data_IF_377570674476
#
_entry.id   IF_377570674476
#
_cell.length_a   1.000
_cell.length_b   1.000
_cell.length_c   1.000
_cell.angle_alpha   90.00
_cell.angle_beta   90.00
_cell.angle_gamma   90.00
#
_symmetry.space_group_name_H-M   'P 1'
#
loop_
_entity.id
_entity.type
_entity.pdbx_description
1 polymer ?
#
# COMPACT_ATOMS: atom_id res chain seq x y z
N UNK A 1 53.84 -51.69 46.50
CA UNK A 1 52.00 -51.37 46.77
C UNK A 1 53.05 -49.68 45.93
N UNK A 2 51.99 -49.52 44.39
CA UNK A 2 51.98 -48.52 44.49
C UNK A 2 52.32 -47.94 42.87
N UNK A 3 50.94 -48.59 42.01
CA UNK A 3 50.68 -48.11 40.76
C UNK A 3 48.90 -47.59 40.88
N UNK A 4 48.32 -47.20 41.89
CA UNK A 4 46.93 -47.23 42.04
C UNK A 4 46.48 -45.70 42.00
N UNK A 5 48.18 -44.53 42.24
CA UNK A 5 47.97 -42.95 42.54
C UNK A 5 47.03 -42.50 40.73
N UNK A 6 48.21 -43.07 39.98
CA UNK A 6 48.12 -42.48 38.23
C UNK A 6 46.30 -42.43 37.56
N UNK A 7 46.06 -44.06 38.05
CA UNK A 7 43.99 -44.54 37.51
C UNK A 7 43.22 -43.04 38.77
N UNK A 8 43.75 -42.45 39.44
CA UNK A 8 42.41 -41.96 40.31
C UNK A 8 42.79 -40.30 39.21
N UNK A 9 43.89 -39.97 38.92
CA UNK A 9 43.98 -38.78 38.19
C UNK A 9 43.56 -38.48 36.59
N UNK A 10 43.30 -39.55 36.42
CA UNK A 10 42.57 -39.48 34.78
C UNK A 10 40.91 -39.46 35.40
N UNK A 11 40.50 -40.26 35.97
CA UNK A 11 39.00 -40.26 36.04
C UNK A 11 38.45 -38.80 36.98
N UNK A 12 39.21 -38.35 37.64
CA UNK A 12 38.65 -36.79 38.17
C UNK A 12 38.89 -35.89 36.91
N UNK A 13 39.68 -35.93 35.82
CA UNK A 13 39.93 -35.21 34.43
C UNK A 13 38.17 -35.52 33.56
N UNK A 14 38.01 -36.29 33.67
CA UNK A 14 36.88 -36.71 32.53
C UNK A 14 35.57 -35.61 32.31
N UNK A 15 34.94 -35.29 33.72
CA UNK A 15 33.64 -34.26 34.08
C UNK A 15 34.06 -33.61 33.34
N UNK A 16 35.01 -32.51 33.52
CA UNK A 16 35.75 -31.21 32.68
C UNK A 16 35.34 -31.17 31.62
N UNK A 17 35.63 -32.28 30.73
CA UNK A 17 35.89 -31.95 29.42
C UNK A 17 34.00 -32.52 28.86
N UNK A 18 33.15 -32.94 29.38
CA UNK A 18 31.93 -33.32 28.91
C UNK A 18 30.94 -31.83 29.11
N UNK A 19 31.43 -30.72 29.32
CA UNK A 19 30.42 -29.96 29.80
C UNK A 19 30.85 -28.36 28.63
N UNK A 20 30.49 -28.37 27.44
CA UNK A 20 30.24 -27.39 26.43
C UNK A 20 29.48 -27.54 25.58
N UNK A 21 27.70 -27.33 26.06
CA UNK A 21 26.62 -27.09 25.00
C UNK A 21 27.04 -25.91 24.25
N UNK A 22 27.98 -26.02 23.40
CA UNK A 22 28.26 -24.96 23.06
C UNK A 22 26.99 -24.23 22.01
N UNK A 23 26.37 -23.43 22.23
CA UNK A 23 25.09 -22.63 22.46
C UNK A 23 25.26 -21.73 20.60
N UNK A 24 25.58 -22.65 20.08
CA UNK A 24 25.18 -22.55 18.77
C UNK A 24 23.90 -22.31 17.96
N UNK A 25 22.78 -22.84 19.20
CA UNK A 25 21.43 -22.40 18.35
C UNK A 25 21.12 -21.29 18.06
N UNK A 26 21.31 -20.99 16.79
CA UNK A 26 21.15 -19.57 16.15
C UNK A 26 19.91 -20.18 16.22
N UNK A 27 18.98 -18.72 16.88
CA UNK A 27 17.72 -19.06 16.63
C UNK A 27 17.81 -18.20 14.82
N UNK A 28 17.04 -18.79 14.08
CA UNK A 28 17.23 -18.34 13.07
C UNK A 28 15.45 -18.43 12.51
N UNK A 29 14.69 -16.83 12.51
CA UNK A 29 13.35 -16.67 11.94
C UNK A 29 13.27 -16.41 10.36
N UNK A 30 12.17 -16.13 9.94
CA UNK A 30 12.03 -15.29 8.80
C UNK A 30 11.17 -14.35 9.02
N UNK A 31 11.44 -13.23 8.68
CA UNK A 31 10.67 -11.81 8.98
C UNK A 31 9.94 -11.62 7.23
N UNK A 32 8.57 -12.11 7.80
CA UNK A 32 7.47 -11.86 6.44
C UNK A 32 7.47 -10.17 6.46
N UNK A 33 7.79 -9.74 6.06
CA UNK A 33 7.26 -8.41 5.62
C UNK A 33 5.87 -8.14 4.69
N UNK A 34 5.23 -7.72 5.28
CA UNK A 34 3.89 -7.30 4.04
C UNK A 34 3.46 -6.10 4.06
N UNK A 35 2.76 -5.45 2.89
CA UNK A 35 2.85 -3.95 2.89
C UNK A 35 2.32 -3.79 1.05
N UNK A 36 1.71 -2.78 1.01
CA UNK A 36 1.76 -2.10 -0.47
C UNK A 36 3.06 -1.06 -0.40
N UNK A 37 3.68 -1.35 -1.18
CA UNK A 37 4.70 -0.43 -2.05
C UNK A 37 4.37 1.18 -2.68
N UNK A 38 2.68 0.86 -3.07
CA UNK A 38 2.14 1.82 -3.94
C UNK A 38 1.12 2.69 -2.95
N UNK A 39 1.67 3.82 -3.18
CA UNK A 39 0.32 4.96 -2.37
C UNK A 39 -0.92 4.74 -3.16
N UNK A 40 -2.18 4.64 -2.69
CA UNK A 40 -3.70 4.66 -3.56
C UNK A 40 -3.89 5.63 -3.67
N UNK A 41 -4.34 5.73 -5.39
CA UNK A 41 -4.81 7.19 -5.49
C UNK A 41 -5.76 7.35 -5.07
N UNK A 42 -5.97 8.78 -4.83
CA UNK A 42 -7.63 9.44 -4.65
C UNK A 42 -8.73 8.67 -5.07
N UNK A 43 -9.32 8.82 -3.91
CA UNK A 43 -11.30 7.63 -4.31
C UNK A 43 -11.64 9.13 -4.73
N UNK A 44 -12.85 8.74 -5.73
CA UNK A 44 -14.12 10.11 -6.27
C UNK A 44 -14.85 9.34 -5.64
N UNK A 45 -15.67 10.47 -5.59
CA UNK A 45 -17.31 10.05 -5.31
C UNK A 45 -17.88 11.14 -6.02
N UNK A 46 -19.26 10.72 -6.26
CA UNK A 46 -20.08 11.32 -6.67
C UNK A 46 -21.10 12.14 -5.87
N UNK A 47 -21.09 13.33 -5.35
CA UNK A 47 -22.05 14.20 -4.44
C UNK A 47 -23.71 14.12 -5.53
N UNK A 48 -24.14 13.26 -4.64
CA UNK A 48 -25.54 12.96 -5.27
C UNK A 48 -26.05 13.18 -6.38
N UNK A 49 -26.72 12.48 -6.92
CA UNK A 49 -27.69 11.73 -8.16
C UNK A 49 -28.26 13.22 -8.57
N UNK A 50 -29.36 13.71 -7.57
CA UNK A 50 -30.37 14.49 -7.36
C UNK A 50 -30.34 16.05 -7.45
N UNK A 51 -28.57 16.54 -7.32
CA UNK A 51 -28.18 17.70 -7.66
C UNK A 51 -28.05 18.14 -9.08
N UNK A 52 -28.44 18.36 -9.84
CA UNK A 52 -28.02 18.90 -11.13
C UNK A 52 -27.73 20.69 -10.61
N UNK A 53 -26.22 20.48 -11.35
CA UNK A 53 -25.15 19.54 -11.83
C UNK A 53 -24.82 18.46 -10.76
N UNK A 54 -24.80 17.62 -11.26
CA UNK A 54 -23.77 16.03 -10.63
C UNK A 54 -22.35 16.74 -10.72
N UNK A 55 -21.56 16.49 -8.85
CA UNK A 55 -20.80 16.74 -8.88
C UNK A 55 -19.44 15.82 -8.45
N UNK A 56 -18.42 15.63 -9.11
CA UNK A 56 -17.46 14.72 -8.84
C UNK A 56 -16.39 15.18 -7.67
N UNK A 57 -16.44 14.51 -6.38
CA UNK A 57 -15.04 14.97 -5.22
C UNK A 57 -14.20 14.09 -5.22
N UNK A 58 -12.93 14.10 -5.05
CA UNK A 58 -11.87 13.77 -5.03
C UNK A 58 -11.66 13.69 -3.35
N UNK A 59 -11.30 12.31 -2.95
CA UNK A 59 -10.74 12.15 -1.34
C UNK A 59 -9.44 11.67 -1.95
N UNK A 60 -8.74 12.38 -1.10
CA UNK A 60 -6.89 11.80 -1.46
C UNK A 60 -6.31 11.47 -0.45
N UNK A 61 -5.63 10.58 0.33
CA UNK A 61 -5.19 10.24 1.23
C UNK A 61 -4.10 11.35 1.77
N UNK A 62 -3.57 12.19 0.71
CA UNK A 62 -2.41 12.90 1.42
C UNK A 62 -2.75 14.56 0.10
N UNK A 63 -1.72 15.50 0.19
CA UNK A 63 -1.73 16.13 -0.77
C UNK A 63 -1.44 15.94 -2.22
N UNK A 64 -2.68 15.77 -3.22
CA UNK A 64 -2.28 15.32 -4.84
C UNK A 64 -2.97 16.95 -5.35
N UNK A 65 -2.21 16.92 -6.76
CA UNK A 65 -2.66 17.58 -8.01
C UNK A 65 -2.39 16.43 -9.13
N UNK A 66 -3.55 16.99 -10.11
CA UNK A 66 -3.55 16.66 -11.40
C UNK A 66 -4.72 17.07 -12.50
N UNK A 67 -4.92 16.53 -13.28
CA UNK A 67 -6.06 16.99 -14.05
C UNK A 67 -7.29 15.90 -14.08
N UNK A 68 -8.20 15.72 -14.28
CA UNK A 68 -9.73 15.24 -14.86
C UNK A 68 -10.55 15.37 -16.23
N UNK A 69 -10.47 14.32 -16.98
CA UNK A 69 -11.16 14.51 -18.34
C UNK A 69 -11.93 14.07 -18.05
N UNK A 70 -13.38 14.39 -18.81
CA UNK A 70 -14.59 14.09 -18.88
C UNK A 70 -15.10 13.66 -20.30
N UNK A 71 -14.84 12.36 -20.38
CA UNK A 71 -14.70 11.48 -21.84
C UNK A 71 -16.45 11.10 -21.90
N UNK A 72 -17.10 10.99 -22.96
CA UNK A 72 -18.05 10.71 -23.76
C UNK A 72 -18.35 9.38 -23.81
N UNK A 73 -18.83 8.25 -23.16
CA UNK A 73 -18.24 6.88 -23.55
C UNK A 73 -19.17 6.54 -24.96
N UNK A 74 -19.50 7.22 -25.60
CA UNK A 74 -20.24 6.91 -27.08
C UNK A 74 -18.91 7.54 -28.18
N UNK A 75 -18.64 8.78 -28.04
CA UNK A 75 -17.89 8.89 -29.09
C UNK A 75 -16.45 8.86 -28.52
N UNK A 76 -15.91 8.44 -27.31
CA UNK A 76 -14.71 8.29 -26.87
C UNK A 76 -13.59 10.10 -26.76
N UNK A 77 -14.99 11.10 -27.11
CA UNK A 77 -14.07 12.53 -26.92
C UNK A 77 -13.95 12.89 -25.38
N UNK A 78 -13.52 14.01 -25.09
CA UNK A 78 -12.91 14.66 -24.34
C UNK A 78 -13.93 15.68 -24.46
N UNK A 79 -15.21 16.20 -23.41
CA UNK A 79 -16.11 16.57 -23.25
C UNK A 79 -15.25 17.80 -22.52
N UNK A 80 -14.90 17.77 -21.27
CA UNK A 80 -14.17 18.83 -20.69
C UNK A 80 -13.27 17.95 -19.59
N UNK A 81 -12.05 18.97 -19.45
CA UNK A 81 -10.61 18.73 -18.54
C UNK A 81 -10.92 19.72 -17.83
N UNK A 82 -9.96 19.32 -16.61
CA UNK A 82 -10.12 20.38 -15.19
C UNK A 82 -9.42 19.75 -14.66
N UNK A 83 -8.31 20.76 -14.20
CA UNK A 83 -7.09 20.54 -13.00
C UNK A 83 -8.02 20.30 -11.57
N UNK A 84 -7.61 19.41 -10.35
CA UNK A 84 -7.79 19.48 -9.36
C UNK A 84 -6.82 18.85 -8.37
N UNK A 85 -7.30 19.66 -6.77
CA UNK A 85 -5.38 19.40 -6.05
C UNK A 85 -6.85 18.95 -4.88
N UNK A 86 -6.14 18.51 -3.73
CA UNK A 86 -6.65 18.02 -2.63
C UNK A 86 -7.57 19.61 -1.98
N UNK A 87 -7.37 20.84 -2.28
CA UNK A 87 -7.95 21.48 -2.24
C UNK A 87 -9.36 22.15 -2.73
N UNK A 88 -9.59 21.19 -3.71
CA UNK A 88 -9.64 21.73 -5.03
C UNK A 88 -11.93 21.04 -4.64
N UNK A 89 -12.87 22.06 -4.61
CA UNK A 89 -13.89 22.20 -4.38
C UNK A 89 -14.34 21.08 -5.62
N UNK A 90 -15.94 20.48 -4.97
CA UNK A 90 -16.92 19.89 -5.78
C UNK A 90 -16.57 19.85 -7.25
N UNK A 91 -15.88 19.40 -8.04
CA UNK A 91 -15.81 19.42 -9.77
C UNK A 91 -16.79 19.18 -10.20
N UNK A 92 -17.43 19.87 -10.91
CA UNK A 92 -18.65 20.26 -11.53
C UNK A 92 -19.03 19.06 -13.02
N UNK A 93 -19.39 18.15 -13.04
CA UNK A 93 -19.90 17.45 -14.22
C UNK A 93 -20.48 18.18 -15.55
N UNK A 94 -19.56 18.50 -16.66
CA UNK A 94 -20.15 18.92 -17.94
C UNK A 94 -21.43 18.52 -18.24
N UNK A 95 -22.96 19.50 -18.17
CA UNK A 95 -24.01 19.36 -18.80
C UNK A 95 -23.39 19.10 -20.34
N UNK A 96 -24.46 18.00 -20.97
CA UNK A 96 -24.86 17.03 -22.29
C UNK A 96 -25.97 17.41 -22.63
N UNK A 97 -25.95 18.74 -23.69
CA UNK A 97 -27.53 18.76 -24.15
C UNK A 97 -27.88 17.82 -24.79
N UNK A 98 -28.95 16.90 -24.90
CA UNK A 98 -29.64 15.87 -25.22
C UNK A 98 -29.22 14.41 -25.13
N UNK A 99 -27.89 14.35 -24.33
CA UNK A 99 -27.33 12.80 -23.79
C UNK A 99 -26.77 13.06 -22.39
N UNK A 100 -27.73 13.67 -21.69
CA UNK A 100 -27.99 13.96 -20.45
C UNK A 100 -27.96 12.36 -19.45
N UNK A 101 -28.30 11.76 -19.86
CA UNK A 101 -28.20 9.85 -19.39
C UNK A 101 -27.05 9.32 -19.93
N UNK A 102 -26.83 9.57 -20.91
CA UNK A 102 -25.38 9.11 -21.63
C UNK A 102 -24.23 8.63 -20.95
N UNK A 103 -23.61 7.45 -20.77
CA UNK A 103 -22.64 7.14 -19.93
C UNK A 103 -21.37 8.09 -20.25
N UNK A 104 -20.38 8.88 -18.89
CA UNK A 104 -19.64 8.87 -19.05
C UNK A 104 -18.16 8.71 -18.29
N UNK A 105 -16.96 8.90 -18.51
CA UNK A 105 -15.90 8.40 -17.93
C UNK A 105 -15.40 9.37 -17.53
N UNK A 106 -14.69 9.44 -16.44
CA UNK A 106 -13.51 10.54 -16.36
C UNK A 106 -12.03 9.86 -16.22
N UNK A 107 -11.35 9.94 -16.97
CA UNK A 107 -9.66 9.81 -16.73
C UNK A 107 -9.01 10.95 -16.14
N UNK A 108 -8.19 10.18 -15.18
CA UNK A 108 -7.67 11.25 -13.73
C UNK A 108 -6.06 10.71 -14.29
N UNK A 109 -5.16 11.96 -14.32
CA UNK A 109 -3.71 11.91 -14.30
C UNK A 109 -3.07 12.71 -13.65
N UNK A 110 -2.46 11.78 -12.43
CA UNK A 110 -1.77 12.43 -11.69
C UNK A 110 -0.56 13.99 -12.22
N UNK A 111 0.12 14.68 -11.39
CA UNK A 111 1.15 15.36 -11.75
C UNK A 111 2.27 15.07 -10.75
#
# INVERSE_FOLDING_TARGET
MKPRLIAASLLLAAPLLASSPSFAGGASGVIHFSGMIVEPPCSFSLDTPDAAPARVRADCPRPAAGQIAFVDAASMQAVKTTTFTQASRAIVLPKRPGNDHARMIAVVTYE
#
